data_IF_777560326654
#
_entry.id   IF_777560326654
#
_cell.length_a   1.000
_cell.length_b   1.000
_cell.length_c   1.000
_cell.angle_alpha   90.00
_cell.angle_beta   90.00
_cell.angle_gamma   90.00
#
_symmetry.space_group_name_H-M   'P 1'
#
loop_
_entity.id
_entity.type
_entity.pdbx_description
1 polymer ?
#
# COMPACT_ATOMS: atom_id res chain seq x y z
N UNK A 1 7.31 -0.87 17.79
CA UNK A 1 7.21 -1.27 16.28
C UNK A 1 7.34 -0.21 15.46
N UNK A 2 8.45 -1.12 14.27
CA UNK A 2 8.99 0.05 13.22
C UNK A 2 7.07 0.39 12.88
N UNK A 3 7.23 1.40 11.81
CA UNK A 3 6.20 2.30 10.84
C UNK A 3 7.03 3.18 9.79
N UNK A 4 6.56 2.98 8.68
CA UNK A 4 6.96 3.66 7.75
C UNK A 4 5.77 4.27 7.35
N UNK A 5 5.27 5.68 6.39
CA UNK A 5 4.56 6.32 5.72
C UNK A 5 4.92 6.57 4.77
N UNK A 6 4.34 5.84 3.29
CA UNK A 6 4.32 6.52 2.25
C UNK A 6 3.26 7.40 1.25
N UNK A 7 3.40 8.09 0.96
CA UNK A 7 2.59 9.49 0.78
C UNK A 7 2.59 8.91 -0.92
N UNK A 8 1.13 8.77 -1.71
CA UNK A 8 0.86 8.95 -3.14
C UNK A 8 1.69 7.78 -3.84
N UNK A 9 1.38 6.11 -2.91
CA UNK A 9 1.27 5.03 -3.43
C UNK A 9 0.40 4.67 -4.45
N UNK A 10 1.25 4.38 -6.33
CA UNK A 10 0.30 4.12 -7.00
C UNK A 10 0.13 2.10 -6.91
N UNK A 11 -1.50 2.26 -7.07
CA UNK A 11 -2.37 1.03 -6.77
C UNK A 11 -3.08 0.60 -8.12
N UNK A 12 -2.90 -0.35 -8.77
CA UNK A 12 -3.49 -0.42 -10.09
C UNK A 12 -3.68 1.08 -10.84
N UNK A 13 -5.50 1.15 -10.91
CA UNK A 13 -5.65 2.61 -11.41
C UNK A 13 -5.54 3.56 -10.87
N UNK A 14 -5.81 3.37 -9.16
CA UNK A 14 -5.56 4.71 -8.17
C UNK A 14 -4.27 4.56 -8.05
N UNK A 15 -4.06 5.76 -6.73
CA UNK A 15 -2.99 6.06 -5.76
C UNK A 15 -3.77 6.62 -4.62
N UNK A 16 -3.05 5.66 -3.98
CA UNK A 16 -3.36 5.76 -2.23
C UNK A 16 -2.65 6.83 -1.47
N UNK A 17 -3.68 7.59 -1.21
CA UNK A 17 -3.31 9.25 -0.10
C UNK A 17 -1.63 8.27 0.78
N UNK A 18 -2.03 7.87 1.54
CA UNK A 18 -1.19 7.02 2.42
C UNK A 18 -1.00 5.58 2.47
N UNK A 19 -0.02 5.08 2.21
CA UNK A 19 0.40 3.56 2.91
C UNK A 19 1.33 3.64 3.86
N UNK A 20 0.45 2.88 4.75
CA UNK A 20 1.38 2.37 6.46
C UNK A 20 2.30 0.93 5.92
N UNK A 21 3.46 1.27 6.37
CA UNK A 21 4.11 -0.34 6.15
C UNK A 21 4.40 -0.55 7.60
N UNK A 22 3.85 -1.60 7.97
CA UNK A 22 4.23 -1.99 9.38
C UNK A 22 5.14 -3.52 9.37
N UNK A 23 5.42 -4.50 10.42
CA UNK A 23 6.50 -5.17 10.49
C UNK A 23 5.74 -6.32 9.69
N UNK A 24 4.66 -7.00 9.44
CA UNK A 24 4.06 -8.28 8.53
C UNK A 24 2.66 -7.54 8.01
N UNK A 25 2.52 -6.01 8.01
CA UNK A 25 0.70 -5.62 7.53
C UNK A 25 1.44 -4.72 6.26
N UNK A 26 0.66 -3.81 5.12
CA UNK A 26 0.29 -3.04 4.65
C UNK A 26 -1.24 -2.63 5.00
N UNK A 27 -0.95 -0.87 5.54
CA UNK A 27 -2.36 -0.36 5.59
C UNK A 27 -2.51 0.75 4.57
N UNK A 28 -3.84 0.74 4.04
CA UNK A 28 -4.16 1.52 3.45
C UNK A 28 -4.84 2.75 3.64
N UNK A 29 -4.53 4.31 3.67
CA UNK A 29 -5.28 4.88 4.05
C UNK A 29 -5.95 6.08 2.72
N UNK A 30 -6.94 6.08 2.52
CA UNK A 30 -8.12 7.20 1.61
C UNK A 30 -8.27 8.24 2.27
N UNK A 31 -8.12 9.87 2.26
CA UNK A 31 -8.30 11.26 2.50
C UNK A 31 -9.27 11.45 1.64
N UNK A 32 -10.94 11.85 2.75
CA UNK A 32 -12.05 12.59 2.01
C UNK A 32 -11.82 13.96 3.08
N UNK A 33 -11.59 14.77 2.21
CA UNK A 33 -11.97 16.31 2.69
C UNK A 33 -13.38 16.68 2.63
N UNK A 34 -13.93 17.64 3.19
CA UNK A 34 -15.11 18.24 3.41
C UNK A 34 -15.66 18.64 2.04
N UNK A 35 -14.72 19.02 1.07
CA UNK A 35 -14.84 19.34 -0.21
C UNK A 35 -14.97 18.51 -1.20
N UNK A 36 -14.68 17.20 -0.80
CA UNK A 36 -14.14 15.86 -1.67
C UNK A 36 -15.77 15.67 -2.39
N UNK A 37 -15.69 14.96 -3.10
CA UNK A 37 -17.07 13.62 -3.54
C UNK A 37 -16.58 12.39 -3.46
N UNK A 38 -18.01 11.74 -3.57
CA UNK A 38 -17.94 9.89 -3.79
C UNK A 38 -17.35 9.59 -4.99
N UNK A 39 -17.61 10.52 -5.66
CA UNK A 39 -17.84 9.96 -7.05
C UNK A 39 -16.69 8.75 -8.06
N UNK A 40 -15.30 8.80 -7.42
CA UNK A 40 -13.94 7.92 -7.71
C UNK A 40 -14.31 7.22 -6.07
N UNK A 41 -14.64 7.07 -5.44
CA UNK A 41 -14.25 6.72 -4.07
C UNK A 41 -14.64 4.81 -4.15
N UNK A 42 -15.49 4.18 -5.34
CA UNK A 42 -15.82 2.69 -5.32
C UNK A 42 -14.78 2.42 -5.68
N UNK A 43 -14.20 3.08 -6.88
CA UNK A 43 -12.96 2.32 -7.78
C UNK A 43 -12.33 2.30 -6.43
N UNK A 44 -11.14 3.41 -6.02
CA UNK A 44 -10.74 3.55 -4.90
C UNK A 44 -10.63 2.44 -3.66
N UNK A 45 -12.14 2.43 -3.64
CA UNK A 45 -12.03 0.68 -2.69
C UNK A 45 -11.85 -0.61 -3.16
N UNK A 46 -11.97 -0.84 -4.49
CA UNK A 46 -11.79 -1.66 -4.90
C UNK A 46 -10.14 -1.80 -5.61
N UNK A 47 -9.46 -1.03 -5.53
CA UNK A 47 -7.95 -0.95 -5.60
C UNK A 47 -7.66 -1.65 -4.74
N UNK A 48 -7.41 -0.38 -3.25
CA UNK A 48 -7.27 -1.09 -2.50
C UNK A 48 -7.08 -1.80 -1.13
N UNK A 49 -8.54 -2.56 -1.79
CA UNK A 49 -8.88 -4.18 -1.45
C UNK A 49 -8.42 -5.15 -1.49
N UNK A 50 -7.71 -5.28 -3.31
CA UNK A 50 -6.19 -5.59 -3.71
C UNK A 50 -4.77 -5.54 -3.01
N UNK A 51 -4.37 -4.20 -2.16
CA UNK A 51 -3.14 -4.64 -2.21
C UNK A 51 -2.71 -4.46 -0.22
N UNK A 52 -4.37 -3.81 0.08
CA UNK A 52 -3.52 -3.50 1.52
C UNK A 52 -4.55 -4.56 2.47
N UNK A 53 -3.93 -4.78 3.66
CA UNK A 53 -4.10 -6.22 4.64
C UNK A 53 -5.61 -5.54 5.16
N UNK A 54 -5.18 -3.90 5.84
CA UNK A 54 -6.18 -3.29 6.45
C UNK A 54 -6.66 -1.61 5.31
N UNK A 55 -7.47 -1.58 5.80
CA UNK A 55 -7.90 0.22 5.04
C UNK A 55 -8.73 0.73 6.38
N UNK A 56 -8.32 2.44 5.95
CA UNK A 56 -9.00 3.33 6.66
C UNK A 56 -9.25 4.30 5.79
N UNK A 57 -10.52 4.98 5.55
CA UNK A 57 -10.61 6.03 5.45
C UNK A 57 -10.79 7.75 6.46
N UNK A 58 -9.99 8.38 6.09
CA UNK A 58 -10.25 9.78 6.91
C UNK A 58 -11.08 10.68 5.95
N UNK A 59 -12.15 11.00 7.17
CA UNK A 59 -13.20 12.13 6.59
C UNK A 59 -13.01 13.54 7.06
N UNK A 60 -13.56 14.91 7.04
CA UNK A 60 -13.93 15.63 7.36
C UNK A 60 -15.32 15.53 7.92
N UNK A 61 -15.71 16.13 9.25
CA UNK A 61 -17.04 16.22 10.32
C UNK A 61 -18.17 15.94 9.23
N UNK A 62 -18.28 16.38 7.79
CA UNK A 62 -19.32 16.84 6.65
C UNK A 62 -19.89 15.52 6.38
N UNK A 63 -18.40 14.52 6.22
CA UNK A 63 -18.55 13.49 5.44
C UNK A 63 -19.35 12.20 6.42
N UNK A 64 -18.58 12.18 7.67
CA UNK A 64 -18.16 11.14 9.09
C UNK A 64 -19.80 10.65 9.00
N UNK A 65 -20.96 11.31 8.82
CA UNK A 65 -22.42 10.65 9.12
C UNK A 65 -22.93 9.85 7.87
N UNK A 66 -22.01 9.81 6.70
CA UNK A 66 -22.41 8.83 5.40
C UNK A 66 -21.59 8.23 4.53
N UNK A 67 -20.53 8.22 5.39
CA UNK A 67 -19.23 7.64 4.78
C UNK A 67 -19.42 5.85 5.04
N UNK A 68 -19.92 5.61 5.86
CA UNK A 68 -20.57 4.31 6.08
C UNK A 68 -20.67 3.40 4.75
N UNK A 69 -22.18 4.12 4.00
CA UNK A 69 -22.90 3.88 3.45
C UNK A 69 -22.15 3.95 1.91
N UNK A 70 -20.20 4.32 1.84
CA UNK A 70 -19.63 4.18 0.86
C UNK A 70 -18.24 3.41 0.75
N UNK A 71 -18.30 3.13 2.14
CA UNK A 71 -17.17 2.03 2.18
C UNK A 71 -17.55 0.69 2.18
N UNK A 72 -16.86 -0.22 2.80
CA UNK A 72 -17.02 -1.69 3.03
C UNK A 72 -17.25 -1.72 4.56
N UNK A 73 -18.11 -2.45 4.88
CA UNK A 73 -17.60 -2.55 7.30
C UNK A 73 -16.27 -2.92 7.49
N UNK A 74 -15.44 -3.40 6.60
CA UNK A 74 -14.29 -4.20 7.02
C UNK A 74 -13.63 -3.30 7.01
N UNK A 75 -13.61 -1.42 6.51
CA UNK A 75 -12.87 -0.75 6.43
C UNK A 75 -13.11 -0.08 7.97
N UNK A 76 -11.83 0.54 8.31
CA UNK A 76 -11.70 2.16 9.37
C UNK A 76 -12.13 3.22 9.11
N UNK A 77 -12.69 3.84 9.71
CA UNK A 77 -13.04 5.17 9.93
C UNK A 77 -12.76 6.09 10.62
N UNK A 78 -12.07 7.56 10.51
CA UNK A 78 -11.13 8.29 11.00
C UNK A 78 -11.82 9.62 10.38
N UNK A 79 -12.67 10.38 12.02
CA UNK A 79 -13.17 11.55 11.43
C UNK A 79 -12.29 12.32 12.11
N UNK A 80 -11.16 13.38 10.76
CA UNK A 80 -10.61 14.74 11.05
C UNK A 80 -11.50 15.95 11.86
N UNK A 81 -11.03 16.69 12.48
CA UNK A 81 -11.58 17.57 13.16
C UNK A 81 -10.66 18.95 12.83
N UNK A 82 -10.92 19.97 12.07
CA UNK A 82 -10.29 20.90 11.99
C UNK A 82 -10.45 21.70 13.32
N UNK A 83 -9.33 22.51 14.22
CA UNK A 83 -9.41 22.78 14.96
C UNK A 83 -8.25 24.43 14.77
N UNK A 84 -8.69 25.27 15.47
CA UNK A 84 -7.77 26.82 15.16
C UNK A 84 -6.36 26.41 15.06
N UNK A 85 -5.64 25.77 15.58
CA UNK A 85 -3.85 25.28 15.62
C UNK A 85 -3.69 23.85 15.39
N UNK A 86 -5.02 23.66 15.35
CA UNK A 86 -4.58 20.99 15.26
C UNK A 86 -6.00 20.90 14.66
N UNK A 87 -5.55 19.43 14.37
CA UNK A 87 -6.16 18.44 13.77
C UNK A 87 -6.39 17.91 14.55
N UNK A 88 -7.43 17.24 15.01
CA UNK A 88 -8.26 16.25 16.28
C UNK A 88 -8.67 15.16 15.52
N UNK A 89 -8.37 13.69 15.55
CA UNK A 89 -8.92 12.37 15.22
C UNK A 89 -9.44 11.66 16.31
N UNK A 90 -10.39 11.33 15.23
CA UNK A 90 -11.60 10.09 16.56
C UNK A 90 -11.75 9.15 15.43
N UNK A 91 -11.66 8.10 15.70
CA UNK A 91 -11.89 6.37 14.88
C UNK A 91 -12.93 6.42 15.81
N UNK A 92 -13.85 6.49 14.20
CA UNK A 92 -15.27 5.98 14.48
C UNK A 92 -15.69 4.27 14.31
N UNK A 93 -14.95 3.76 13.37
CA UNK A 93 -14.57 2.47 13.17
C UNK A 93 -13.62 1.48 13.25
N UNK A 94 -12.91 0.59 13.98
CA UNK A 94 -11.80 0.35 13.67
C UNK A 94 -11.73 -0.64 11.96
N UNK A 95 -10.52 -1.06 11.48
CA UNK A 95 -10.60 -1.81 10.34
C UNK A 95 -10.43 -3.40 10.51
N UNK A 96 -10.65 -4.27 10.04
CA UNK A 96 -11.15 -5.64 9.98
C UNK A 96 -10.36 -5.84 8.73
N UNK A 97 -9.86 -7.29 8.76
CA UNK A 97 -9.61 -8.44 7.96
C UNK A 97 -10.68 -8.45 6.97
N UNK A 98 -10.64 -8.46 5.47
CA UNK A 98 -11.32 -8.43 4.45
C UNK A 98 -11.51 -10.39 4.34
N UNK A 99 -12.26 -10.73 5.13
CA UNK A 99 -12.45 -12.51 4.85
C UNK A 99 -12.96 -13.34 3.56
N UNK A 100 -13.28 -12.01 3.12
CA UNK A 100 -13.86 -12.69 1.36
C UNK A 100 -12.30 -12.44 0.66
N UNK A 101 -11.20 -11.75 0.71
CA UNK A 101 -10.58 -11.36 -0.02
C UNK A 101 -9.59 -12.77 -0.70
N UNK A 102 -9.45 -13.38 -1.35
CA UNK A 102 -8.48 -14.06 -2.12
C UNK A 102 -7.30 -14.52 -1.30
N UNK A 103 -6.82 -14.99 -0.67
CA UNK A 103 -5.27 -14.40 -0.30
C UNK A 103 -4.12 -14.52 -0.95
N UNK A 104 -4.55 -15.35 -1.96
CA UNK A 104 -3.33 -15.32 -3.12
C UNK A 104 -3.04 -14.41 -4.13
N UNK A 105 -4.38 -13.95 -4.21
CA UNK A 105 -4.16 -12.66 -5.53
C UNK A 105 -3.76 -11.29 -4.60
N UNK A 106 -4.42 -11.63 -3.15
CA UNK A 106 -3.62 -10.24 -2.50
C UNK A 106 -1.85 -10.65 -2.21
N UNK A 107 -1.44 -11.69 -2.38
CA UNK A 107 0.16 -11.61 -1.43
C UNK A 107 1.09 -11.32 -3.15
N UNK A 108 0.64 -11.86 -3.93
CA UNK A 108 0.65 -11.33 -5.37
C UNK A 108 0.50 -9.56 -5.64
N UNK A 109 -0.50 -9.19 -5.54
CA UNK A 109 -0.52 -7.51 -5.25
C UNK A 109 0.95 -6.91 -4.49
N UNK A 110 0.28 -7.60 -3.28
CA UNK A 110 1.35 -6.88 -2.31
C UNK A 110 2.95 -7.20 -2.57
N UNK A 111 3.45 -8.14 -3.50
CA UNK A 111 4.55 -8.11 -4.17
C UNK A 111 5.13 -7.29 -5.65
N UNK A 112 3.86 -6.96 -5.84
CA UNK A 112 4.26 -6.29 -7.32
C UNK A 112 3.95 -4.70 -6.80
N UNK A 113 4.16 -4.32 -5.38
CA UNK A 113 4.40 -3.21 -5.17
C UNK A 113 6.04 -3.12 -4.76
N UNK A 114 6.87 -3.90 -4.56
CA UNK A 114 8.34 -4.24 -4.90
C UNK A 114 8.61 -3.81 -6.14
N UNK A 115 9.41 -3.25 -6.13
CA UNK A 115 10.64 -3.38 -7.39
C UNK A 115 11.81 -4.35 -7.73
N UNK A 116 12.35 -4.78 -8.90
CA UNK A 116 13.12 -5.91 -9.43
C UNK A 116 13.93 -6.01 -8.44
N UNK A 117 15.06 -4.87 -7.87
CA UNK A 117 16.09 -5.15 -6.99
C UNK A 117 15.32 -5.99 -5.71
N UNK A 118 14.80 -5.43 -4.70
CA UNK A 118 13.92 -5.38 -3.88
C UNK A 118 13.27 -7.43 -3.89
N UNK A 119 13.05 -7.65 -5.29
CA UNK A 119 12.55 -8.76 -5.21
C UNK A 119 13.43 -10.24 -5.61
N UNK A 120 14.70 -9.38 -6.07
CA UNK A 120 15.75 -9.87 -6.20
C UNK A 120 16.61 -10.42 -4.61
N UNK A 121 16.61 -9.41 -3.80
CA UNK A 121 17.21 -9.19 -3.07
C UNK A 121 16.69 -10.41 -1.72
N UNK A 122 14.77 -10.43 -2.41
CA UNK A 122 14.08 -11.52 -1.20
C UNK A 122 14.62 -13.04 -2.15
N UNK A 123 14.83 -13.31 -2.93
CA UNK A 123 15.27 -14.24 -3.69
C UNK A 123 16.62 -15.15 -3.19
N UNK A 124 17.24 -13.87 -2.93
CA UNK A 124 18.67 -14.21 -2.72
C UNK A 124 19.07 -14.41 -0.88
N UNK A 125 18.17 -13.77 0.07
CA UNK A 125 18.22 -14.29 1.46
C UNK A 125 17.35 -15.95 1.51
N UNK A 126 16.24 -16.04 0.47
CA UNK A 126 15.96 -17.30 0.33
C UNK A 126 16.72 -18.58 -0.27
N UNK A 127 17.99 -17.83 -0.53
CA UNK A 127 18.27 -19.10 -1.17
C UNK A 127 17.86 -19.73 -2.80
N UNK A 128 17.18 -18.49 -3.65
CA UNK A 128 16.30 -19.19 -4.49
C UNK A 128 17.30 -18.49 -5.97
N UNK A 129 17.49 -19.25 -6.97
CA UNK A 129 17.66 -19.07 -8.31
C UNK A 129 17.35 -17.51 -8.79
N UNK A 130 18.52 -16.65 -9.00
CA UNK A 130 18.14 -15.51 -9.97
C UNK A 130 17.91 -15.61 -11.36
N UNK A 131 16.62 -15.53 -11.69
CA UNK A 131 15.59 -15.48 -12.89
C UNK A 131 16.04 -14.33 -13.34
N UNK A 132 17.26 -13.97 -14.09
CA UNK A 132 17.89 -12.85 -14.94
C UNK A 132 16.60 -12.23 -15.91
N UNK A 133 16.24 -13.41 -17.00
CA UNK A 133 15.41 -12.94 -18.08
C UNK A 133 14.09 -13.13 -18.05
N UNK A 134 13.79 -13.30 -16.98
CA UNK A 134 12.23 -13.55 -16.50
C UNK A 134 11.28 -12.26 -16.32
N UNK A 135 9.97 -12.09 -16.61
CA UNK A 135 9.17 -11.42 -16.14
C UNK A 135 9.01 -11.22 -14.81
N UNK A 136 8.62 -10.26 -14.01
CA UNK A 136 8.23 -9.72 -12.75
C UNK A 136 7.49 -10.71 -12.06
N UNK A 137 6.20 -10.80 -13.24
CA UNK A 137 5.17 -12.14 -12.56
C UNK A 137 5.78 -12.92 -12.76
N UNK A 138 6.80 -13.39 -13.57
CA UNK A 138 7.07 -14.88 -12.99
C UNK A 138 8.20 -14.85 -11.80
N UNK A 139 8.56 -13.85 -11.58
CA UNK A 139 9.77 -13.75 -10.26
C UNK A 139 8.70 -13.86 -8.94
N UNK A 140 7.35 -13.10 -8.97
CA UNK A 140 6.57 -12.92 -7.82
C UNK A 140 5.95 -14.78 -7.65
N UNK A 141 5.37 -15.28 -8.92
CA UNK A 141 5.08 -16.55 -8.86
C UNK A 141 5.66 -17.32 -8.11
N UNK A 142 7.12 -17.43 -8.29
CA UNK A 142 8.40 -18.47 -7.73
C UNK A 142 8.24 -17.82 -6.04
N UNK A 143 8.46 -16.35 -5.97
CA UNK A 143 8.55 -16.43 -4.90
C UNK A 143 7.59 -16.88 -3.85
N UNK A 144 6.49 -16.84 -4.27
CA UNK A 144 5.56 -17.73 -3.02
C UNK A 144 5.19 -18.96 -3.56
N UNK A 145 5.63 -19.72 -4.51
CA UNK A 145 5.75 -20.70 -4.14
C UNK A 145 6.62 -21.27 -3.56
N UNK A 146 7.57 -20.44 -2.98
CA UNK A 146 9.27 -21.31 -2.45
C UNK A 146 9.07 -20.85 -1.11
N UNK A 147 8.75 -19.27 -0.70
CA UNK A 147 8.74 -18.39 0.35
C UNK A 147 7.37 -18.70 1.21
N UNK A 148 7.79 -19.63 2.42
CA UNK A 148 6.59 -19.06 3.26
C UNK A 148 5.94 -18.10 3.57
N UNK A 149 4.91 -17.93 3.44
CA UNK A 149 3.96 -16.94 3.52
C UNK A 149 4.27 -15.63 4.60
N UNK A 150 3.94 -16.40 5.91
CA UNK A 150 4.23 -15.56 7.09
C UNK A 150 5.36 -14.54 7.15
N UNK A 151 6.50 -15.29 6.78
CA UNK A 151 8.10 -14.98 6.68
C UNK A 151 8.02 -13.86 5.36
N UNK A 152 7.40 -13.95 4.40
CA UNK A 152 7.24 -13.01 3.17
C UNK A 152 6.36 -12.19 3.51
N UNK A 153 5.46 -12.24 3.89
CA UNK A 153 5.08 -10.90 4.97
C UNK A 153 5.94 -9.54 5.14
N UNK A 154 6.42 -10.74 6.55
CA UNK A 154 7.77 -9.21 7.30
C UNK A 154 9.03 -9.18 6.06
N UNK A 155 9.50 -9.37 4.87
CA UNK A 155 9.90 -9.61 4.27
C UNK A 155 9.36 -8.76 3.40
N UNK A 156 8.44 -8.41 2.78
CA UNK A 156 8.30 -7.51 2.13
C UNK A 156 7.70 -6.16 2.74
N UNK A 157 7.70 -6.17 4.29
CA UNK A 157 7.61 -5.14 5.09
C UNK A 157 9.14 -4.09 5.34
N UNK A 158 10.04 -5.66 5.42
CA UNK A 158 11.20 -4.82 5.35
C UNK A 158 12.10 -4.47 4.36
N UNK A 159 11.71 -5.14 2.99
CA UNK A 159 11.99 -4.02 1.73
C UNK A 159 11.57 -2.48 1.53
N UNK A 160 9.71 -2.72 2.06
CA UNK A 160 9.69 -1.21 1.82
C UNK A 160 10.32 -0.29 3.01
N UNK A 161 10.77 -1.09 4.28
CA UNK A 161 11.46 0.11 5.63
C UNK A 161 12.41 0.77 4.94
N UNK A 162 13.21 -0.63 4.29
CA UNK A 162 14.77 0.14 3.90
C UNK A 162 14.73 0.63 2.48
N UNK A 163 14.05 0.86 1.54
CA UNK A 163 13.71 1.81 0.41
C UNK A 163 14.22 3.26 0.48
N UNK A 164 15.12 3.74 -0.50
CA UNK A 164 15.99 4.68 0.11
C UNK A 164 14.97 5.51 -1.59
N UNK A 165 13.95 6.16 -1.47
CA UNK A 165 13.74 7.33 -2.14
C UNK A 165 14.59 8.53 -2.92
N UNK A 166 15.43 8.69 -2.10
CA UNK A 166 16.22 9.51 -2.08
C UNK A 166 17.34 9.30 -3.42
N UNK A 167 17.95 8.82 -3.03
CA UNK A 167 18.90 7.75 -4.26
C UNK A 167 18.38 7.56 -6.01
N UNK A 168 17.09 6.95 -5.64
CA UNK A 168 16.08 6.53 -6.88
C UNK A 168 15.91 7.87 -7.40
N UNK A 169 15.12 8.84 -7.02
CA UNK A 169 15.43 10.33 -7.15
C UNK A 169 16.55 10.69 -8.00
N UNK A 170 17.19 10.54 -7.70
CA UNK A 170 18.99 11.44 -8.45
C UNK A 170 19.17 10.05 -9.15
N UNK A 171 18.85 9.09 -9.28
CA UNK A 171 19.28 8.10 -10.54
C UNK A 171 18.14 8.25 -11.32
N UNK A 172 16.90 8.68 -11.16
CA UNK A 172 15.98 9.09 -12.14
C UNK A 172 16.49 10.64 -12.68
N UNK A 173 16.78 11.41 -12.16
CA UNK A 173 17.21 12.63 -12.52
C UNK A 173 18.58 12.49 -13.19
N UNK A 174 19.49 11.60 -12.93
CA UNK A 174 20.40 11.47 -13.88
C UNK A 174 20.50 10.87 -14.70
N UNK A 175 19.28 9.38 -14.79
CA UNK A 175 19.00 9.16 -16.48
C UNK A 175 18.34 9.97 -17.26
N UNK A 176 17.47 10.89 -16.57
CA UNK A 176 16.34 11.74 -17.55
C UNK A 176 17.69 13.13 -17.60
N UNK A 177 18.77 13.53 -17.56
CA UNK A 177 19.28 14.21 -17.97
C UNK A 177 21.10 13.95 -19.13
N UNK A 178 20.68 12.49 -18.93
CA UNK A 178 21.82 11.66 -20.01
C UNK A 178 20.98 11.07 -20.87
N UNK A 179 19.97 11.19 -20.98
CA UNK A 179 18.88 11.18 -22.20
C UNK A 179 18.13 12.28 -22.90
N UNK A 180 18.23 13.25 -22.16
CA UNK A 180 17.95 14.29 -23.35
C UNK A 180 19.07 14.88 -24.58
N UNK A 181 18.41 14.15 -25.78
CA UNK A 181 18.65 14.40 -26.69
C UNK A 181 17.71 14.19 -27.62
#
# INVERSE_FOLDING_TARGET
GKVRIIEEKQIAKSRADVMLVLEEKLIGVEIKSDADTYARLARQVKDYNKFFDYNYVVVGSSHSKHIEEHVPEYWGIIEAISKEESVEFNVLREPEINKRAQRTYKMKRKLSILWRPELSHIQEINGMPKYKQRSKDFVITKIMEKVPWDLLHRQISEELFQRDYNTISEAIKEWRSSNKH
#
